data_IF_774228521205
#
_entry.id   IF_774228521205
#
_cell.length_a   1.000
_cell.length_b   1.000
_cell.length_c   1.000
_cell.angle_alpha   90.00
_cell.angle_beta   90.00
_cell.angle_gamma   90.00
#
_symmetry.space_group_name_H-M   'P 1'
#
loop_
_entity.id
_entity.type
_entity.pdbx_description
1 polymer ?
#
# COMPACT_ATOMS: atom_id res chain seq x y z
N UNK A 1 -4.44 -19.40 3.33
CA UNK A 1 -3.17 -19.84 2.22
C UNK A 1 -3.57 -20.79 1.04
N UNK A 2 -4.42 -20.86 0.17
CA UNK A 2 -4.87 -21.58 -1.14
C UNK A 2 -4.17 -21.14 -2.35
N UNK A 3 -3.05 -22.11 -2.52
CA UNK A 3 -2.19 -21.90 -4.18
C UNK A 3 -2.98 -22.70 -5.23
N UNK A 4 -2.99 -22.27 -6.01
CA UNK A 4 -2.86 -22.42 -7.56
C UNK A 4 -2.07 -24.00 -8.06
N UNK A 5 -1.07 -24.07 -7.67
CA UNK A 5 -0.31 -25.30 -7.91
C UNK A 5 -0.47 -26.45 -7.88
N UNK A 6 -0.53 -27.47 -9.08
CA UNK A 6 -1.09 -28.84 -8.90
C UNK A 6 0.00 -29.74 -8.48
N UNK A 7 -0.20 -30.79 -7.81
CA UNK A 7 0.84 -31.77 -7.76
C UNK A 7 2.03 -31.93 -8.42
N UNK A 8 3.27 -31.44 -8.33
CA UNK A 8 4.43 -31.59 -9.15
C UNK A 8 4.85 -30.08 -9.66
N UNK A 9 3.79 -29.26 -9.32
CA UNK A 9 4.50 -27.63 -9.94
C UNK A 9 5.43 -27.17 -9.22
N UNK A 10 6.47 -26.49 -9.72
CA UNK A 10 7.53 -25.72 -9.31
C UNK A 10 7.09 -24.49 -9.61
N UNK A 11 7.05 -23.25 -8.65
CA UNK A 11 7.12 -21.60 -8.28
C UNK A 11 8.38 -21.00 -9.38
N UNK A 12 9.25 -21.06 -10.20
CA UNK A 12 10.30 -21.18 -11.24
C UNK A 12 10.36 -19.64 -10.92
N UNK A 13 9.53 -18.27 -11.23
CA UNK A 13 10.01 -17.34 -11.09
C UNK A 13 9.12 -16.34 -10.84
N UNK A 14 9.25 -14.71 -10.15
CA UNK A 14 7.77 -14.06 -10.38
C UNK A 14 8.59 -12.79 -11.30
N UNK A 15 7.54 -12.53 -12.17
CA UNK A 15 8.07 -11.32 -13.63
C UNK A 15 7.50 -10.13 -13.38
N UNK A 16 8.35 -9.63 -13.02
CA UNK A 16 7.54 -7.41 -13.20
C UNK A 16 7.73 -7.18 -14.24
N UNK A 17 6.97 -6.92 -14.95
CA UNK A 17 6.62 -6.62 -17.14
C UNK A 17 7.49 -4.49 -16.39
N UNK A 18 8.08 -4.39 -17.59
CA UNK A 18 8.85 -2.89 -17.57
C UNK A 18 7.66 -1.78 -17.14
N UNK A 19 6.37 -1.88 -17.74
CA UNK A 19 5.05 -1.05 -18.07
C UNK A 19 5.07 -1.15 -16.19
N UNK A 20 4.94 -2.48 -15.27
CA UNK A 20 4.77 -1.96 -13.79
C UNK A 20 5.65 -1.35 -13.06
N UNK A 21 7.33 -1.22 -13.57
CA UNK A 21 7.83 -0.32 -12.75
C UNK A 21 8.33 0.70 -13.60
N UNK A 22 8.76 1.08 -14.69
CA UNK A 22 9.37 2.27 -15.32
C UNK A 22 8.26 3.46 -14.98
N UNK A 23 9.27 4.53 -14.64
CA UNK A 23 8.71 5.87 -14.11
C UNK A 23 8.30 5.62 -12.73
N UNK A 24 7.88 4.75 -11.90
CA UNK A 24 7.44 4.34 -10.58
C UNK A 24 8.45 4.55 -9.41
N UNK A 25 8.37 5.40 -8.89
CA UNK A 25 9.27 5.56 -7.47
C UNK A 25 8.08 5.05 -6.45
N UNK A 26 8.76 3.87 -5.70
CA UNK A 26 8.51 2.92 -4.41
C UNK A 26 8.56 3.10 -3.24
N UNK A 27 7.75 3.44 -2.47
CA UNK A 27 8.01 2.89 -0.57
C UNK A 27 7.03 2.21 -0.30
N UNK A 28 7.60 1.26 0.86
CA UNK A 28 7.12 0.36 1.31
C UNK A 28 7.78 0.70 3.31
N UNK A 29 6.28 0.84 4.22
CA UNK A 29 6.22 1.05 5.33
C UNK A 29 5.36 -0.22 5.65
N UNK A 30 7.08 -1.02 6.60
CA UNK A 30 6.48 -2.53 7.88
C UNK A 30 5.68 -1.19 8.89
N UNK A 31 4.90 -0.50 9.20
CA UNK A 31 4.66 -0.89 10.63
C UNK A 31 4.23 -1.76 11.25
N UNK A 32 5.00 -1.64 12.46
CA UNK A 32 5.66 -2.76 13.86
C UNK A 32 5.92 -2.14 14.88
N UNK A 33 6.08 -2.51 16.21
CA UNK A 33 6.02 -1.75 17.69
C UNK A 33 7.57 -1.82 17.54
N UNK A 34 8.43 -3.02 16.91
CA UNK A 34 9.76 -3.36 16.59
C UNK A 34 10.74 -3.17 15.36
N UNK A 35 11.19 -2.33 15.17
CA UNK A 35 12.55 -1.86 13.54
C UNK A 35 12.82 -3.51 13.35
N UNK A 36 12.90 -4.45 13.91
CA UNK A 36 13.95 -5.84 13.56
C UNK A 36 12.62 -6.79 13.68
N UNK A 37 12.41 -8.20 13.22
CA UNK A 37 12.38 -9.35 14.02
C UNK A 37 10.98 -9.27 14.88
N UNK A 38 9.82 -8.53 13.87
CA UNK A 38 8.81 -8.41 14.40
C UNK A 38 7.63 -8.97 13.33
N UNK A 39 6.46 -9.24 13.62
CA UNK A 39 5.27 -9.38 12.33
C UNK A 39 4.93 -7.84 12.40
N UNK A 40 4.40 -7.32 11.53
CA UNK A 40 3.91 -5.92 10.91
C UNK A 40 2.56 -6.07 11.71
N UNK A 41 2.11 -5.33 12.34
CA UNK A 41 0.88 -5.01 12.60
C UNK A 41 0.10 -4.27 11.58
N UNK A 42 0.59 -3.67 10.51
CA UNK A 42 0.47 -3.34 8.93
C UNK A 42 1.12 -3.20 7.71
N UNK A 43 1.00 -3.35 6.97
CA UNK A 43 2.42 -3.10 6.05
C UNK A 43 1.50 -2.36 4.66
N UNK A 44 2.15 -1.49 4.24
CA UNK A 44 1.46 -0.29 3.36
C UNK A 44 2.56 -0.23 2.13
N UNK A 45 2.35 -0.53 0.87
CA UNK A 45 3.23 0.27 -0.25
C UNK A 45 3.01 0.77 -1.00
N UNK A 46 3.27 1.81 -1.40
CA UNK A 46 2.70 3.05 -2.34
C UNK A 46 3.97 2.84 -3.59
N UNK A 47 3.79 2.55 -5.14
CA UNK A 47 3.68 2.73 -5.91
C UNK A 47 3.70 4.36 -6.85
N UNK A 48 4.12 5.40 -6.92
CA UNK A 48 3.62 6.63 -7.21
C UNK A 48 4.52 7.11 -8.74
N UNK A 49 3.59 7.09 -9.66
CA UNK A 49 4.20 7.99 -11.15
C UNK A 49 3.82 9.37 -11.02
N UNK A 50 4.46 9.98 -10.97
CA UNK A 50 3.88 11.51 -11.23
C UNK A 50 4.48 12.64 -12.07
N UNK A 51 4.34 13.43 -12.58
CA UNK A 51 4.77 14.81 -13.25
C UNK A 51 4.02 15.95 -13.07
N UNK A 52 5.47 16.93 -12.93
CA UNK A 52 5.02 18.38 -11.90
C UNK A 52 3.81 18.03 -10.67
N UNK A 53 4.15 17.46 -9.64
CA UNK A 53 3.00 17.83 -8.42
C UNK A 53 1.78 17.02 -8.91
N UNK A 54 1.61 16.08 -10.27
CA UNK A 54 -0.03 15.53 -10.53
C UNK A 54 0.55 14.50 -10.66
N UNK A 55 -0.38 13.19 -10.25
CA UNK A 55 -0.32 12.01 -10.16
C UNK A 55 -1.04 11.65 -11.27
N UNK A 56 0.25 10.80 -12.29
CA UNK A 56 -0.18 9.94 -13.13
C UNK A 56 -1.07 8.56 -13.16
N UNK A 57 -0.30 7.99 -11.65
CA UNK A 57 -0.85 6.90 -12.02
C UNK A 57 -0.37 6.59 -10.28
N UNK A 58 -0.93 5.91 -9.18
CA UNK A 58 -0.54 5.40 -7.95
C UNK A 58 -1.05 3.82 -7.74
N UNK A 59 -0.40 3.51 -7.52
CA UNK A 59 -0.78 1.79 -6.52
C UNK A 59 -0.73 2.10 -5.16
N UNK A 60 -1.44 1.54 -4.28
CA UNK A 60 -1.75 1.31 -3.11
C UNK A 60 -1.84 -0.20 -2.60
N UNK A 61 -1.15 -1.14 -2.24
CA UNK A 61 -0.98 -2.18 -1.35
C UNK A 61 -0.64 -2.22 -0.15
N UNK A 62 -1.59 -3.22 0.61
CA UNK A 62 -2.21 -3.65 2.12
C UNK A 62 -1.39 -5.27 2.53
N UNK A 63 -0.68 -5.57 3.45
CA UNK A 63 -0.70 -6.01 4.01
C UNK A 63 -0.81 -6.83 5.31
N UNK A 64 -1.51 -7.11 5.64
CA UNK A 64 -2.50 -7.80 7.11
C UNK A 64 -3.68 -6.62 7.44
N UNK A 65 -3.97 -5.71 6.26
CA UNK A 65 -5.60 -4.84 6.36
C UNK A 65 -6.59 -6.00 5.62
N UNK A 66 -6.58 -7.75 5.80
CA UNK A 66 -7.44 -8.02 5.65
C UNK A 66 -6.70 -9.98 5.18
N UNK A 67 -7.21 -11.03 5.25
CA UNK A 67 -6.80 -12.23 5.02
C UNK A 67 -5.96 -12.79 4.11
N UNK A 68 -5.90 -11.75 2.74
CA UNK A 68 -4.58 -11.84 2.12
C UNK A 68 -3.97 -10.35 1.20
N UNK A 69 -3.34 -10.20 1.12
CA UNK A 69 -2.44 -9.00 0.54
C UNK A 69 -3.83 -8.18 -0.56
N UNK A 70 -4.07 -7.04 -0.64
CA UNK A 70 -4.96 -6.15 -1.26
C UNK A 70 -4.47 -4.87 -1.59
N UNK A 71 -5.45 -4.79 -2.73
CA UNK A 71 -4.99 -3.16 -3.49
C UNK A 71 -6.15 -2.41 -3.15
N UNK A 72 -6.06 -1.07 -2.83
CA UNK A 72 -6.76 0.03 -2.72
C UNK A 72 -7.76 0.79 -3.92
N UNK A 73 -7.94 -0.19 -5.16
CA UNK A 73 -8.07 -0.07 -6.30
C UNK A 73 -9.22 1.46 -6.34
N UNK A 74 -9.99 1.46 -5.53
CA UNK A 74 -10.77 3.02 -5.60
C UNK A 74 -10.01 4.31 -5.20
N UNK A 75 -9.27 3.92 -4.10
CA UNK A 75 -8.44 5.06 -3.71
C UNK A 75 -7.60 5.40 -5.58
N UNK A 76 -6.86 4.19 -5.63
CA UNK A 76 -6.22 4.78 -6.69
C UNK A 76 -6.51 4.92 -8.38
N UNK A 77 -7.46 4.60 -8.40
CA UNK A 77 -8.41 5.42 -9.38
C UNK A 77 -8.82 6.70 -9.26
N UNK A 78 -9.47 6.78 -8.00
CA UNK A 78 -9.76 8.83 -7.20
C UNK A 78 -8.50 9.16 -7.34
N UNK A 79 -6.94 8.92 -7.50
CA UNK A 79 -6.33 9.29 -7.19
C UNK A 79 -5.03 10.45 -8.55
N UNK A 80 -5.75 9.67 -9.98
CA UNK A 80 -5.06 9.89 -10.79
C UNK A 80 -6.06 11.23 -11.17
N UNK A 81 -4.86 11.63 -12.16
CA UNK A 81 -4.91 13.62 -12.48
C UNK A 81 -4.75 14.74 -11.11
N UNK A 82 -4.88 14.03 -9.93
CA UNK A 82 -5.26 14.99 -8.91
C UNK A 82 -3.39 15.46 -8.21
N UNK A 83 -3.54 16.90 -8.05
CA UNK A 83 -2.39 17.59 -7.67
C UNK A 83 -1.98 16.69 -6.22
N UNK A 84 -0.90 16.36 -5.65
CA UNK A 84 -0.15 16.10 -4.48
C UNK A 84 0.15 16.78 -3.87
N UNK A 85 -1.26 17.16 -2.67
CA UNK A 85 -1.35 17.94 -1.67
C UNK A 85 -2.09 17.33 -0.59
N UNK A 86 -1.86 17.87 0.85
CA UNK A 86 -2.59 17.01 2.35
C UNK A 86 -3.99 16.85 1.83
N UNK A 87 -4.80 17.82 1.27
CA UNK A 87 -5.77 17.60 1.27
C UNK A 87 -6.56 16.40 0.56
N UNK A 88 -6.15 16.25 -1.08
CA UNK A 88 -6.04 14.79 -1.94
C UNK A 88 -5.25 13.83 -1.36
N UNK A 89 -4.20 14.15 -0.34
CA UNK A 89 -3.62 12.78 0.45
C UNK A 89 -4.96 12.13 1.39
N UNK A 90 -5.39 13.15 2.38
CA UNK A 90 -6.30 12.60 3.04
C UNK A 90 -7.43 12.35 2.01
N UNK A 91 -7.81 12.54 1.41
CA UNK A 91 -8.95 11.99 0.63
C UNK A 91 -8.86 10.48 0.28
N UNK A 92 -7.91 10.29 -0.37
CA UNK A 92 -6.90 9.03 -0.44
C UNK A 92 -6.94 8.04 0.26
N UNK A 93 -6.37 8.65 2.00
CA UNK A 93 -6.47 7.72 2.95
C UNK A 93 -7.73 7.37 3.28
N UNK A 94 -8.60 8.26 3.32
CA UNK A 94 -10.06 7.43 3.79
C UNK A 94 -10.64 6.86 2.50
N UNK A 95 -10.73 6.61 1.49
CA UNK A 95 -11.13 6.05 0.42
C UNK A 95 -10.50 4.76 0.68
N UNK A 96 -9.43 4.37 0.95
CA UNK A 96 -8.56 3.26 1.06
C UNK A 96 -9.05 2.06 2.15
N UNK A 97 -10.05 2.93 3.12
CA UNK A 97 -10.71 2.12 4.05
C UNK A 97 -11.89 1.48 3.67
N UNK A 98 -12.67 1.80 2.35
CA UNK A 98 -13.44 0.97 1.77
C UNK A 98 -12.59 -0.45 1.53
N UNK A 99 -11.64 -0.79 0.93
CA UNK A 99 -11.30 -1.63 0.62
C UNK A 99 -10.79 -2.59 1.87
N UNK A 100 -10.37 -2.29 3.17
CA UNK A 100 -9.54 -2.54 4.17
C UNK A 100 -10.68 -3.94 5.05
N UNK A 101 -9.93 -4.79 5.28
CA UNK A 101 -10.89 -5.66 6.23
C UNK A 101 -10.31 -6.06 7.44
N UNK A 102 -9.93 -4.88 8.36
CA UNK A 102 -9.13 -5.22 9.56
C UNK A 102 -9.88 -5.80 10.67
N UNK A 103 -8.98 -6.61 11.46
CA UNK A 103 -9.89 -7.41 12.20
C UNK A 103 -8.66 -6.75 13.90
N UNK A 104 -9.57 -7.19 14.68
CA UNK A 104 -8.80 -7.41 15.99
C UNK A 104 -8.15 -8.42 16.34
N UNK A 105 -6.95 -8.22 17.02
CA UNK A 105 -6.17 -9.35 17.11
C UNK A 105 -5.83 -8.53 18.72
N UNK A 106 -4.89 -9.76 19.09
CA UNK A 106 -3.75 -9.50 20.70
C UNK A 106 -2.60 -8.44 20.20
N UNK A 107 -2.24 -8.43 18.71
CA UNK A 107 -1.21 -7.04 18.38
C UNK A 107 -1.57 -5.63 18.41
N UNK A 108 -3.25 -5.56 17.48
CA UNK A 108 -3.33 -4.57 17.60
C UNK A 108 -5.45 -4.32 17.59
N UNK A 109 -5.64 -3.60 17.85
CA UNK A 109 -7.65 -3.54 17.14
C UNK A 109 -7.73 -3.05 16.32
N UNK A 110 -8.82 -3.59 15.48
CA UNK A 110 -9.35 -3.22 14.32
C UNK A 110 -9.24 -1.97 13.87
N UNK A 111 -9.89 -1.00 14.78
CA UNK A 111 -9.69 0.76 14.65
C UNK A 111 -8.44 1.33 14.64
N UNK A 112 -7.22 0.81 15.47
CA UNK A 112 -6.38 1.18 14.77
C UNK A 112 -5.66 0.79 13.69
N UNK A 113 -5.87 -0.17 12.89
CA UNK A 113 -5.29 -0.78 11.96
C UNK A 113 -6.11 -0.13 11.05
N UNK A 114 -7.74 0.37 11.26
CA UNK A 114 -7.97 1.41 9.71
C UNK A 114 -7.81 2.77 10.21
N UNK A 115 -7.12 2.96 11.49
CA UNK A 115 -5.99 4.71 11.38
C UNK A 115 -5.10 4.06 10.51
N UNK A 116 -4.05 3.26 10.33
CA UNK A 116 -3.14 3.00 10.04
C UNK A 116 -3.16 2.87 8.52
N UNK A 117 -4.25 2.10 8.12
CA UNK A 117 -4.80 2.26 6.20
C UNK A 117 -5.30 3.58 5.79
N UNK A 118 -5.33 4.38 6.77
CA UNK A 118 -5.54 5.65 6.24
C UNK A 118 -4.46 6.46 6.08
N UNK A 119 -3.52 6.31 6.86
CA UNK A 119 -2.28 7.20 7.30
C UNK A 119 -1.26 6.48 6.75
N UNK A 120 -0.94 5.52 6.46
CA UNK A 120 0.34 4.74 5.87
C UNK A 120 0.69 5.63 4.34
N UNK A 121 -0.42 5.49 3.44
CA UNK A 121 -0.76 6.06 2.48
C UNK A 121 0.05 7.57 1.99
N UNK A 122 -0.31 8.68 2.81
CA UNK A 122 0.18 9.80 3.28
C UNK A 122 1.46 9.66 3.20
N UNK A 123 2.22 8.93 4.78
CA UNK A 123 3.70 9.43 4.88
C UNK A 123 4.61 8.85 3.45
N UNK A 124 4.12 7.61 3.06
CA UNK A 124 4.37 6.63 1.90
C UNK A 124 4.52 7.88 0.60
N UNK A 125 3.54 8.51 0.50
CA UNK A 125 3.59 9.35 -0.62
C UNK A 125 4.42 10.76 -0.46
N UNK A 126 4.61 10.94 0.86
CA UNK A 126 5.79 12.39 1.64
C UNK A 126 7.33 11.61 1.53
N UNK A 127 7.29 10.34 1.65
CA UNK A 127 8.91 10.09 1.85
C UNK A 127 9.34 9.60 0.42
N UNK A 128 8.37 9.18 -1.01
CA UNK A 128 8.65 9.45 -2.14
C UNK A 128 8.82 10.73 -2.70
N UNK A 129 8.14 12.01 -2.68
CA UNK A 129 8.40 13.16 -3.07
C UNK A 129 9.48 13.86 -2.01
N UNK A 130 9.55 13.63 -0.86
CA UNK A 130 10.85 14.16 -0.66
C UNK A 130 11.97 13.57 -0.15
N UNK A 131 12.27 12.55 -1.10
CA UNK A 131 13.72 11.94 -1.95
C UNK A 131 13.73 10.93 -0.70
N UNK A 132 13.05 10.53 0.07
CA UNK A 132 12.76 9.13 0.80
C UNK A 132 14.81 8.83 1.33
N UNK A 133 15.06 8.70 2.94
CA UNK A 133 16.32 8.60 3.33
C UNK A 133 15.86 6.84 4.18
#
# INVERSE_FOLDING_TARGET
GKVLLEQGDILTAVKITKENYEGYKGHYIKFSPRQAMDIATLGCSVSLKENNGTIEDMRIAYGVAGPTPLRAASAEEFAKGKPINDEILNEIGKICLESARARDSWRASKAFREQLVEELPKRAVKAIIGGGR
#
